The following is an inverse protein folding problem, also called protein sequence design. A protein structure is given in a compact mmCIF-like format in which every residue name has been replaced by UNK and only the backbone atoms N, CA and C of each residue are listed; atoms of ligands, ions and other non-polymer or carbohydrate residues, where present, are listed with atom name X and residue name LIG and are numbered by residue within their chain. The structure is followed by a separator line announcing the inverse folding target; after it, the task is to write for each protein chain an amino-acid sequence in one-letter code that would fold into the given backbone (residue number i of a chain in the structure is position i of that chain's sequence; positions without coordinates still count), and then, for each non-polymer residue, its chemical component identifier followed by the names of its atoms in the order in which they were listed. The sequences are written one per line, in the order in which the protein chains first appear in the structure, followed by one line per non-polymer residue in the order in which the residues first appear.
data_IF_376735638671
#
_entry.id   IF_376735638671
#
_cell.length_a   1.000
_cell.length_b   1.000
_cell.length_c   1.000
_cell.angle_alpha   90.00
_cell.angle_beta   90.00
_cell.angle_gamma   90.00
#
_symmetry.space_group_name_H-M   'P 1'
#
loop_
_entity.id
_entity.type
_entity.pdbx_description
1 polymer ?
#
# COMPACT_ATOMS: atom_id res chain seq x y z
N UNK A 1 5.33 15.02 14.72
CA UNK A 1 5.86 14.87 15.25
C UNK A 1 7.33 15.24 14.68
N UNK A 2 7.92 16.03 14.54
CA UNK A 2 9.12 16.57 13.71
C UNK A 2 10.37 15.86 14.94
N UNK A 3 10.74 15.53 16.26
CA UNK A 3 11.40 14.54 16.64
C UNK A 3 11.87 13.20 16.50
N UNK A 4 12.52 12.68 16.44
CA UNK A 4 13.07 11.28 15.94
C UNK A 4 12.46 10.74 17.56
N UNK A 5 12.40 8.94 17.37
CA UNK A 5 12.94 8.34 18.46
C UNK A 5 13.81 7.80 18.45
N UNK A 6 14.46 8.00 19.10
CA UNK A 6 16.09 7.91 19.24
C UNK A 6 16.49 6.63 19.97
N UNK A 7 16.12 6.33 21.37
CA UNK A 7 16.34 5.69 21.98
C UNK A 7 16.69 4.67 21.34
N UNK A 8 16.46 3.57 20.66
CA UNK A 8 16.99 2.56 20.03
C UNK A 8 17.51 2.28 18.80
N UNK A 9 18.12 4.06 18.96
CA UNK A 9 18.81 4.20 17.29
C UNK A 9 20.32 4.27 17.67
N UNK A 10 21.02 3.78 16.63
CA UNK A 10 22.42 3.74 17.22
C UNK A 10 22.62 5.86 16.59
N UNK A 11 21.87 6.12 15.22
CA UNK A 11 21.37 7.49 14.79
C UNK A 11 21.14 8.29 15.87
N UNK A 12 21.40 9.30 16.48
CA UNK A 12 21.61 10.32 17.47
C UNK A 12 20.67 11.45 17.30
N UNK A 13 20.40 11.66 15.69
CA UNK A 13 20.10 12.94 15.10
C UNK A 13 18.59 13.20 15.81
N UNK A 14 18.37 14.56 15.96
CA UNK A 14 16.97 14.63 16.86
C UNK A 14 15.84 14.89 16.45
N UNK A 15 15.91 15.18 15.11
CA UNK A 15 14.81 15.62 13.89
C UNK A 15 14.88 14.50 13.03
N UNK A 16 13.34 14.17 12.52
CA UNK A 16 13.14 13.47 11.68
C UNK A 16 13.44 14.08 9.98
N UNK A 17 14.06 13.11 9.04
CA UNK A 17 14.20 13.19 7.32
C UNK A 17 13.44 14.19 6.91
N UNK A 18 11.98 12.98 7.26
CA UNK A 18 11.08 12.90 6.48
C UNK A 18 9.69 13.45 7.28
N UNK A 19 8.41 13.29 6.76
CA UNK A 19 7.20 13.73 7.29
C UNK A 19 6.31 12.52 6.68
N UNK A 20 5.24 12.29 7.32
CA UNK A 20 4.76 11.40 6.92
C UNK A 20 2.78 11.68 7.28
N UNK A 21 2.41 11.53 6.75
CA UNK A 21 0.85 11.61 6.54
C UNK A 21 -0.16 10.29 6.42
N UNK A 22 -0.94 10.24 7.34
CA UNK A 22 -1.33 8.93 7.01
C UNK A 22 -3.05 9.17 7.49
N UNK A 23 -4.00 9.04 6.26
CA UNK A 23 -5.57 9.25 6.66
C UNK A 23 -6.25 7.66 6.21
N UNK A 24 -6.99 7.32 7.38
CA UNK A 24 -7.97 6.19 7.20
C UNK A 24 -8.77 6.46 7.85
N UNK A 25 -10.22 6.32 7.19
CA UNK A 25 -11.71 6.46 7.40
C UNK A 25 -11.74 5.77 9.25
N UNK A 26 -11.48 4.28 9.28
CA UNK A 26 -11.45 3.61 10.45
C UNK A 26 -10.34 4.12 11.42
N UNK A 27 -9.66 4.65 11.26
CA UNK A 27 -8.71 5.41 12.62
C UNK A 27 -7.12 4.89 12.17
N UNK A 28 -6.24 5.45 12.84
CA UNK A 28 -4.77 5.11 12.78
C UNK A 28 -4.88 3.62 13.16
N UNK A 29 -5.07 2.95 14.08
CA UNK A 29 -4.85 1.47 14.14
C UNK A 29 -5.73 0.55 13.52
N UNK A 30 -6.72 0.92 12.56
CA UNK A 30 -7.10 -0.02 12.17
C UNK A 30 -6.56 -0.63 10.63
N UNK A 31 -6.80 -2.17 10.60
CA UNK A 31 -6.18 -2.71 9.56
C UNK A 31 -6.66 -2.35 7.84
N UNK A 32 -7.66 -0.94 7.77
CA UNK A 32 -8.58 -1.26 6.09
C UNK A 32 -7.09 -0.37 6.11
N UNK A 33 -7.20 -0.17 4.29
CA UNK A 33 -6.37 0.56 3.75
C UNK A 33 -6.93 2.07 3.65
N UNK A 34 -5.14 2.81 3.95
CA UNK A 34 -5.60 4.29 3.91
C UNK A 34 -4.38 4.92 3.16
N UNK A 35 -4.58 6.19 3.01
CA UNK A 35 -3.57 7.37 1.91
C UNK A 35 -2.35 7.38 3.35
N UNK A 36 -1.27 7.59 2.40
CA UNK A 36 -0.42 7.94 2.99
C UNK A 36 0.84 8.86 1.99
N UNK A 37 1.22 9.95 2.62
CA UNK A 37 1.92 11.10 1.73
C UNK A 37 3.54 10.85 2.89
N UNK A 38 4.43 10.31 1.94
CA UNK A 38 5.75 10.18 2.29
C UNK A 38 6.30 12.03 2.02
N UNK A 39 7.01 12.58 2.72
CA UNK A 39 7.68 13.52 2.06
C UNK A 39 9.30 13.79 2.30
N UNK A 40 10.16 13.66 1.86
CA UNK A 40 11.34 13.35 2.04
C UNK A 40 12.29 13.80 0.53
N UNK A 41 13.06 15.10 1.18
CA UNK A 41 13.99 15.62 0.04
C UNK A 41 14.48 14.81 -0.96
N UNK A 42 13.85 14.31 -2.01
CA UNK A 42 14.54 13.00 -2.78
C UNK A 42 14.01 11.83 -2.90
N UNK A 43 12.96 11.61 -2.27
CA UNK A 43 12.25 10.61 -1.78
C UNK A 43 10.93 10.70 -1.65
N UNK A 44 10.33 11.65 -2.26
CA UNK A 44 8.86 11.42 -1.95
C UNK A 44 7.90 10.89 -2.15
N UNK A 45 6.74 10.31 -1.88
CA UNK A 45 5.66 9.30 -2.56
C UNK A 45 4.25 9.37 -1.79
N UNK A 46 3.51 9.05 -2.67
CA UNK A 46 2.44 8.54 -2.18
C UNK A 46 2.01 7.13 -2.54
N UNK A 47 1.19 7.25 -1.03
CA UNK A 47 1.01 5.19 -0.98
C UNK A 47 -0.30 4.82 -0.49
N UNK A 48 -1.02 3.50 -0.07
CA UNK A 48 -1.39 3.41 0.65
C UNK A 48 -2.19 1.91 0.40
N UNK A 49 -2.72 1.55 0.98
CA UNK A 49 -3.28 -0.07 1.11
C UNK A 49 -3.29 -0.56 3.05
N UNK A 50 -3.28 -1.94 2.93
CA UNK A 50 -2.98 -2.23 4.48
C UNK A 50 -2.08 -3.16 4.12
N UNK A 51 -1.21 -2.25 5.27
CA UNK A 51 0.00 -2.17 5.54
C UNK A 51 0.30 -3.09 6.69
N UNK A 52 1.46 -3.97 6.89
CA UNK A 52 1.67 -5.65 7.54
C UNK A 52 0.64 -6.29 8.87
N UNK A 53 -0.62 -6.33 7.65
CA UNK A 53 -2.20 -7.17 7.93
C UNK A 53 -1.21 -8.43 9.19
N UNK A 54 -2.22 -8.34 9.87
CA UNK A 54 -1.54 -9.67 10.72
C UNK A 54 -2.01 -10.91 10.19
N UNK A 55 -1.23 -12.05 10.34
CA UNK A 55 -1.03 -13.02 9.76
C UNK A 55 -2.51 -13.71 9.13
N UNK A 56 -3.46 -13.58 10.19
CA UNK A 56 -4.85 -14.61 10.03
C UNK A 56 -5.41 -13.53 8.93
N UNK A 57 -5.33 -12.30 9.08
CA UNK A 57 -5.82 -11.24 7.51
C UNK A 57 -4.81 -11.63 6.68
N UNK A 58 -3.72 -11.77 6.40
CA UNK A 58 -3.25 -11.53 5.29
C UNK A 58 -3.31 -12.77 4.69
N UNK A 59 -3.76 -13.91 5.72
CA UNK A 59 -4.31 -15.39 4.74
C UNK A 59 -5.75 -15.12 4.20
N UNK A 60 -6.38 -13.90 4.89
CA UNK A 60 -7.86 -14.27 3.81
C UNK A 60 -7.70 -13.24 2.98
N UNK A 61 -7.06 -12.01 3.00
CA UNK A 61 -6.56 -11.28 1.41
C UNK A 61 -6.30 -12.31 0.72
N UNK A 62 -5.50 -13.33 0.99
CA UNK A 62 -4.69 -14.06 -0.16
C UNK A 62 -5.59 -14.69 -0.75
N UNK A 63 -6.73 -15.45 0.21
CA UNK A 63 -8.04 -16.06 -0.36
C UNK A 63 -8.97 -15.54 -1.13
N UNK A 64 -9.28 -14.47 -0.97
CA UNK A 64 -10.07 -13.42 -1.83
C UNK A 64 -9.79 -13.10 -3.10
N UNK A 65 -8.25 -12.41 -2.73
CA UNK A 65 -7.11 -12.26 -4.41
C UNK A 65 -7.53 -13.77 -5.09
N UNK A 66 -7.23 -15.29 -4.12
CA UNK A 66 -7.62 -16.53 -5.40
C UNK A 66 -8.73 -17.06 -6.08
N UNK A 67 -9.62 -16.03 -5.10
CA UNK A 67 -10.82 -16.55 -5.61
C UNK A 67 -11.60 -15.78 -6.30
N UNK A 68 -11.27 -14.35 -6.55
CA UNK A 68 -12.03 -13.30 -7.43
C UNK A 68 -10.67 -12.42 -8.05
N UNK A 69 -9.57 -13.64 -8.50
CA UNK A 69 -8.67 -13.32 -9.33
C UNK A 69 -9.05 -12.60 -10.52
N UNK A 70 -9.95 -12.51 -11.25
CA UNK A 70 -11.01 -12.06 -12.53
C UNK A 70 -10.92 -10.13 -11.96
N UNK A 71 -11.46 -10.51 -11.01
CA UNK A 71 -11.98 -9.11 -10.63
C UNK A 71 -10.37 -8.26 -10.03
N UNK A 72 -9.48 -8.93 -8.86
CA UNK A 72 -8.35 -8.37 -8.71
C UNK A 72 -7.44 -7.75 -9.91
N UNK A 73 -7.23 -8.50 -11.15
CA UNK A 73 -6.62 -8.68 -12.80
C UNK A 73 -7.12 -7.35 -12.89
N UNK A 74 -8.66 -7.40 -13.27
CA UNK A 74 -9.19 -6.15 -13.88
C UNK A 74 -9.05 -4.76 -13.12
N UNK A 75 -8.40 -4.68 -11.53
CA UNK A 75 -8.33 -3.41 -11.20
C UNK A 75 -6.75 -3.22 -11.30
N UNK A 76 -5.84 -4.10 -11.17
CA UNK A 76 -3.99 -4.15 -10.67
C UNK A 76 -3.51 -4.34 -12.01
N UNK A 77 -4.35 -4.49 -12.65
CA UNK A 77 -3.69 -4.64 -14.77
C UNK A 77 -4.36 -3.77 -15.46
N UNK A 78 -5.44 -2.64 -15.12
CA UNK A 78 -5.77 -1.55 -15.97
C UNK A 78 -4.68 -0.85 -15.89
N UNK A 79 -4.42 0.35 -17.40
CA UNK A 79 -3.47 0.76 -17.57
C UNK A 79 -3.52 1.86 -16.58
N UNK A 80 -4.57 2.65 -16.48
CA UNK A 80 -5.02 3.75 -15.76
C UNK A 80 -4.14 3.47 -14.29
N UNK A 81 -4.39 2.54 -13.87
CA UNK A 81 -3.60 2.10 -12.29
C UNK A 81 -2.40 2.01 -12.03
N UNK A 82 -2.14 1.20 -13.20
CA UNK A 82 -0.31 0.60 -13.86
C UNK A 82 0.28 2.13 -13.89
N UNK A 83 -0.06 2.85 -14.34
CA UNK A 83 0.37 4.33 -14.75
C UNK A 83 0.99 4.79 -13.01
N UNK A 84 0.61 4.43 -12.50
CA UNK A 84 0.59 4.89 -10.96
C UNK A 84 1.45 3.72 -10.32
N UNK A 85 0.95 2.91 -10.19
CA UNK A 85 1.11 1.86 -9.14
C UNK A 85 0.98 0.49 -10.19
N UNK A 86 2.76 0.26 -10.49
CA UNK A 86 2.89 -0.75 -11.07
C UNK A 86 3.52 -2.34 -10.46
N UNK A 87 3.56 -1.98 -8.82
CA UNK A 87 3.73 -3.23 -8.36
C UNK A 87 3.03 -3.14 -7.21
N UNK A 88 2.35 -4.52 -6.78
CA UNK A 88 1.53 -4.48 -5.46
C UNK A 88 2.30 -4.94 -4.17
N UNK A 89 2.54 -4.49 -3.40
CA UNK A 89 3.31 -4.57 -2.18
C UNK A 89 5.05 -4.46 -2.42
N UNK A 90 5.59 -4.94 -1.03
CA UNK A 90 7.10 -4.02 -1.12
C UNK A 90 7.63 -5.52 -0.96
N UNK A 91 7.03 -6.61 0.07
CA UNK A 91 7.57 -7.58 0.28
C UNK A 91 7.21 -9.23 -0.07
N UNK A 92 7.77 -9.89 -0.85
CA UNK A 92 7.41 -10.94 -1.10
C UNK A 92 8.09 -12.00 -0.53
N UNK A 93 7.15 -13.63 -0.74
CA UNK A 93 7.52 -14.93 -0.01
C UNK A 93 8.34 -15.08 -1.34
N UNK A 94 9.51 -15.84 -1.56
CA UNK A 94 10.16 -16.90 -2.44
C UNK A 94 9.41 -17.73 -2.85
N UNK A 95 8.77 -18.42 -2.63
CA UNK A 95 7.83 -19.79 -2.49
C UNK A 95 5.95 -19.46 -2.52
N UNK A 96 5.22 -20.30 -3.12
CA UNK A 96 4.09 -20.41 -2.99
C UNK A 96 3.48 -20.32 -1.55
N UNK A 97 2.37 -19.42 -0.85
CA UNK A 97 1.98 -19.59 0.55
C UNK A 97 1.32 -20.94 1.02
N UNK A 98 1.48 -21.31 1.91
CA UNK A 98 1.12 -22.51 2.76
C UNK A 98 -0.15 -22.64 1.78
N UNK A 99 -0.91 -23.68 1.43
CA UNK A 99 -2.47 -24.08 1.25
C UNK A 99 -2.66 -23.36 -0.34
N UNK A 100 -2.05 -22.97 -0.97
CA UNK A 100 -2.03 -22.51 -2.50
C UNK A 100 -0.90 -23.54 -3.75
N UNK A 101 -1.44 -23.60 -4.77
CA UNK A 101 -0.90 -24.56 -5.55
C UNK A 101 0.61 -23.29 -5.82
N UNK A 102 1.54 -24.26 -6.04
CA UNK A 102 2.86 -23.99 -6.30
C UNK A 102 3.04 -23.21 -8.21
N UNK A 103 1.95 -23.62 -8.93
CA UNK A 103 1.87 -23.95 -9.87
C UNK A 103 0.68 -22.89 -10.53
N UNK A 104 0.60 -21.96 -9.86
CA UNK A 104 -0.93 -21.07 -10.03
C UNK A 104 -0.37 -20.03 -10.93
N UNK A 105 -1.17 -19.70 -11.79
CA UNK A 105 -0.87 -18.89 -12.91
C UNK A 105 -0.39 -17.35 -12.79
N UNK A 106 -1.02 -16.98 -11.58
CA UNK A 106 -1.22 -15.79 -11.24
C UNK A 106 -0.27 -15.63 -9.49
N UNK A 107 0.47 -16.77 -9.09
CA UNK A 107 1.13 -16.50 -7.83
C UNK A 107 1.77 -15.85 -7.15
N UNK A 108 1.98 -14.61 -7.97
CA UNK A 108 2.85 -13.50 -7.55
C UNK A 108 1.90 -12.81 -6.61
N UNK A 109 0.80 -12.32 -6.82
CA UNK A 109 -0.14 -11.92 -6.73
C UNK A 109 -0.63 -12.26 -4.98
N UNK A 110 -0.50 -13.39 -4.75
CA UNK A 110 -0.37 -14.25 -3.22
C UNK A 110 1.16 -14.41 -2.46
N UNK A 111 2.25 -13.79 -3.11
CA UNK A 111 3.05 -14.06 -2.84
C UNK A 111 3.38 -12.91 -1.86
N UNK A 112 2.69 -11.80 -2.25
CA UNK A 112 2.84 -10.94 -1.87
C UNK A 112 2.35 -10.69 0.50
N UNK A 113 3.70 -10.21 1.34
CA UNK A 113 3.18 -10.50 2.50
C UNK A 113 2.46 -8.56 2.59
N UNK A 114 1.99 -7.95 2.33
CA UNK A 114 1.29 -6.75 2.30
C UNK A 114 0.97 -6.62 1.25
N UNK A 115 -0.47 -5.89 1.06
CA UNK A 115 -1.12 -5.17 -0.07
C UNK A 115 -1.36 -3.66 0.28
N UNK A 116 0.08 -3.28 -0.21
CA UNK A 116 0.03 -1.93 -0.43
C UNK A 116 0.29 -1.46 -2.43
N UNK A 117 0.17 -0.32 -2.59
CA UNK A 117 0.88 0.06 -3.36
C UNK A 117 1.39 1.63 -3.59
N UNK A 118 2.45 2.22 -3.74
CA UNK A 118 2.97 3.24 -3.99
C UNK A 118 3.44 4.11 -4.85
N UNK A 119 3.47 5.48 -5.40
CA UNK A 119 3.94 5.80 -6.62
C UNK A 119 5.08 6.74 -5.98
N UNK A 120 5.97 6.93 -6.46
CA UNK A 120 6.95 8.17 -5.99
C UNK A 120 7.17 9.20 -7.25
N UNK A 121 7.40 10.21 -6.53
CA UNK A 121 6.95 11.27 -7.19
C UNK A 121 8.32 12.53 -6.54
N UNK A 122 8.28 13.41 -7.85
CA UNK A 122 9.85 14.43 -7.46
C UNK A 122 9.34 15.38 -6.64
N UNK A 123 10.23 15.90 -6.12
CA UNK A 123 9.73 16.94 -4.50
C UNK A 123 8.88 18.33 -5.68
N UNK A 124 9.70 18.60 -6.88
CA UNK A 124 8.59 19.02 -7.90
C UNK A 124 7.05 19.36 -7.98
N UNK A 125 6.76 17.96 -7.75
CA UNK A 125 5.04 17.74 -7.67
C UNK A 125 4.47 18.25 -6.36
N UNK A 126 5.24 17.92 -5.25
CA UNK A 126 5.12 19.04 -3.86
C UNK A 126 5.32 20.34 -3.69
N UNK A 127 6.12 20.56 -4.73
CA UNK A 127 6.03 22.43 -4.39
C UNK A 127 5.33 23.03 -5.67
N UNK A 128 3.87 22.69 -6.76
CA UNK A 128 3.51 22.61 -7.50
C UNK A 128 1.98 23.44 -6.68
N UNK A 129 1.26 24.18 -7.73
CA UNK A 129 0.41 24.87 -6.83
C UNK A 129 -0.90 24.23 -6.88
N UNK A 130 -0.77 23.07 -7.73
CA UNK A 130 -2.06 21.77 -7.95
C UNK A 130 -1.54 20.82 -7.38
N UNK A 131 -0.55 20.34 -6.71
CA UNK A 131 -0.26 19.28 -5.86
C UNK A 131 -1.56 18.54 -5.49
N UNK A 132 -2.31 19.29 -4.78
CA UNK A 132 -3.49 18.58 -4.04
C UNK A 132 -4.26 18.01 -5.17
N UNK A 133 -4.83 18.64 -5.75
CA UNK A 133 -5.52 17.80 -7.10
C UNK A 133 -5.24 16.72 -7.75
N UNK A 134 -3.51 17.21 -8.27
CA UNK A 134 -3.03 15.63 -8.36
C UNK A 134 -2.77 14.72 -7.74
N UNK A 135 -2.63 15.14 -6.19
CA UNK A 135 -2.82 13.79 -5.48
C UNK A 135 -4.32 13.00 -5.27
N UNK A 136 -4.81 13.86 -5.09
CA UNK A 136 -7.00 13.14 -5.27
C UNK A 136 -6.34 12.56 -6.17
N UNK A 137 -6.17 12.86 -7.44
CA UNK A 137 -6.67 11.94 -9.07
C UNK A 137 -5.61 11.15 -8.81
N UNK A 138 -4.16 10.32 -8.37
CA UNK A 138 -3.65 9.72 -8.06
C UNK A 138 -4.46 8.65 -7.35
N UNK A 139 -4.63 9.10 -5.77
CA UNK A 139 -5.78 8.44 -5.14
C UNK A 139 -6.68 7.87 -5.52
N UNK A 140 -7.61 8.55 -6.53
CA UNK A 140 -8.43 7.82 -6.79
C UNK A 140 -8.68 6.68 -7.60
N UNK A 141 -7.27 6.72 -8.43
CA UNK A 141 -6.94 5.15 -9.20
C UNK A 141 -6.89 4.18 -8.13
N UNK A 142 -6.25 4.58 -7.06
CA UNK A 142 -6.56 3.64 -6.14
C UNK A 142 -7.50 2.96 -5.12
N UNK A 143 -8.37 3.66 -5.30
CA UNK A 143 -9.94 3.74 -4.68
C UNK A 143 -10.02 2.46 -4.69
N UNK A 144 -10.25 1.80 -6.02
CA UNK A 144 -10.95 0.68 -6.35
C UNK A 144 -10.34 -0.84 -5.60
N UNK A 145 -9.19 -0.72 -5.95
CA UNK A 145 -7.84 -1.32 -5.11
C UNK A 145 -8.01 -1.67 -3.37
N UNK A 146 -7.81 -0.55 -3.11
CA UNK A 146 -8.45 0.08 -1.57
C UNK A 146 -10.14 -0.67 -0.99
N UNK A 147 -11.27 0.04 -2.12
CA UNK A 147 -12.67 -1.47 -1.58
C UNK A 147 -11.96 -2.61 -2.17
N UNK A 148 -11.52 -3.07 -2.76
CA UNK A 148 -11.28 -4.59 -2.73
C UNK A 148 -10.88 -5.24 -1.20
N UNK A 149 -9.48 -4.71 -0.94
CA UNK A 149 -8.89 -4.85 0.30
C UNK A 149 -10.07 -4.75 1.47
N UNK A 150 -10.52 -3.79 1.85
CA UNK A 150 -11.77 -3.28 2.44
C UNK A 150 -12.58 -4.14 2.97
N UNK A 151 -12.94 -4.92 1.72
CA UNK A 151 -14.15 -5.08 1.88
C UNK A 151 -14.04 -6.58 2.23
N UNK A 152 -12.93 -7.40 1.69
CA UNK A 152 -12.31 -8.71 2.65
C UNK A 152 -11.58 -8.38 4.03
N UNK A 153 -11.61 -7.16 4.16
CA UNK A 153 -11.09 -6.87 5.79
C UNK A 153 -12.17 -6.58 6.61
N UNK A 154 -13.37 -6.11 6.20
CA UNK A 154 -15.41 -5.44 6.37
C UNK A 154 -15.34 -7.56 6.76
N UNK A 155 -15.43 -7.93 6.00
CA UNK A 155 -15.75 -10.12 5.70
C UNK A 155 -15.17 -10.80 6.80
N UNK A 156 -13.75 -10.15 7.12
CA UNK A 156 -13.07 -10.81 8.31
C UNK A 156 -13.00 -10.58 10.11
N UNK A 157 -13.85 -9.06 9.78
CA UNK A 157 -14.28 -8.70 11.18
C UNK A 157 -15.04 -9.35 12.06
#
# INVERSE_FOLDING_TARGET
RIYRDTRFSEDKTPYKTHLGGYINAKGKKSDHCGYYVHLEPGNCLLAGGSYCPPPPLLRALRQAVHDNIDEFRSIVEDPAFKQYFPVIGENFLKTAPKGFPKDYPYLKYLQCKEYTVACCQPDSFFLAPDFLDRTDDIFKQMKRFSDFVNYTIDDFE
#
